data_IF_324180751464
#
_entry.id   IF_324180751464
#
_cell.length_a   1.000
_cell.length_b   1.000
_cell.length_c   1.000
_cell.angle_alpha   90.00
_cell.angle_beta   90.00
_cell.angle_gamma   90.00
#
_symmetry.space_group_name_H-M   'P 1'
#
loop_
_entity.id
_entity.type
_entity.pdbx_description
1 polymer ?
#
# COMPACT_ATOMS: atom_id res chain seq x y z
N UNK A 1 -24.50 -78.58 23.97
CA UNK A 1 -23.35 -77.37 23.06
C UNK A 1 -22.25 -77.72 23.41
N UNK A 2 -21.36 -78.75 22.40
CA UNK A 2 -20.15 -78.48 22.87
C UNK A 2 -19.02 -77.16 23.11
N UNK A 3 -17.90 -77.79 24.30
CA UNK A 3 -17.35 -76.39 24.98
C UNK A 3 -16.24 -76.11 23.87
N UNK A 4 -15.96 -77.23 23.31
CA UNK A 4 -15.06 -76.68 21.98
C UNK A 4 -15.23 -76.19 20.97
N UNK A 5 -16.98 -76.03 20.73
CA UNK A 5 -17.13 -75.20 19.59
C UNK A 5 -17.33 -73.33 19.74
N UNK A 6 -17.75 -73.45 21.23
CA UNK A 6 -17.69 -72.13 21.29
C UNK A 6 -16.12 -71.84 22.26
N UNK A 7 -15.27 -72.50 22.41
CA UNK A 7 -13.83 -71.93 21.89
C UNK A 7 -13.49 -71.37 20.74
N UNK A 8 -13.68 -72.28 19.93
CA UNK A 8 -13.37 -72.02 18.56
C UNK A 8 -14.21 -70.91 18.16
N UNK A 9 -15.48 -70.35 18.35
CA UNK A 9 -16.61 -69.55 17.80
C UNK A 9 -16.05 -68.18 18.45
N UNK A 10 -15.28 -68.14 20.01
CA UNK A 10 -15.02 -67.16 20.74
C UNK A 10 -13.87 -66.27 20.16
N UNK A 11 -12.73 -67.59 19.91
CA UNK A 11 -11.50 -66.97 19.02
C UNK A 11 -11.24 -66.38 17.93
N UNK A 12 -12.22 -66.95 17.10
CA UNK A 12 -13.11 -66.42 15.83
C UNK A 12 -13.64 -64.92 15.32
N UNK A 13 -14.63 -64.95 16.89
CA UNK A 13 -15.16 -63.49 17.08
C UNK A 13 -14.10 -62.74 17.64
N UNK A 14 -12.94 -62.84 18.29
CA UNK A 14 -12.19 -62.22 18.86
C UNK A 14 -11.49 -61.06 18.03
N UNK A 15 -10.86 -62.36 17.08
CA UNK A 15 -9.81 -62.37 15.98
C UNK A 15 -10.61 -61.03 14.78
N UNK A 16 -12.00 -61.04 15.03
CA UNK A 16 -13.08 -59.72 14.02
C UNK A 16 -12.89 -58.69 13.93
N UNK A 17 -12.86 -58.31 15.56
CA UNK A 17 -13.22 -56.91 15.93
C UNK A 17 -11.83 -55.73 15.67
N UNK A 18 -10.97 -56.01 15.55
CA UNK A 18 -9.95 -54.86 15.36
C UNK A 18 -8.58 -55.23 14.18
N UNK A 19 -9.78 -55.51 13.21
CA UNK A 19 -8.66 -55.49 11.60
C UNK A 19 -8.38 -54.39 11.26
N UNK A 20 -6.59 -53.90 10.03
CA UNK A 20 -6.52 -52.89 10.00
C UNK A 20 -7.16 -51.56 9.13
N UNK A 21 -8.22 -52.12 8.94
CA UNK A 21 -9.06 -51.28 8.26
C UNK A 21 -10.10 -50.31 9.27
N UNK A 22 -9.80 -50.91 11.03
CA UNK A 22 -10.19 -50.10 11.56
C UNK A 22 -9.37 -48.90 12.29
N UNK A 23 -8.05 -49.74 12.29
CA UNK A 23 -7.11 -48.40 12.61
C UNK A 23 -6.66 -47.44 11.36
N UNK A 24 -6.70 -47.56 10.47
CA UNK A 24 -6.85 -46.81 9.23
C UNK A 24 -7.76 -45.68 9.21
N UNK A 25 -9.14 -45.94 9.22
CA UNK A 25 -10.13 -45.52 10.02
C UNK A 25 -9.98 -44.42 10.25
N UNK A 26 -9.69 -44.71 11.83
CA UNK A 26 -8.87 -43.95 13.22
C UNK A 26 -8.08 -42.97 13.03
N UNK A 27 -6.95 -43.47 12.34
CA UNK A 27 -5.76 -42.50 11.79
C UNK A 27 -5.96 -41.61 10.82
N UNK A 28 -6.98 -42.02 9.39
CA UNK A 28 -7.19 -41.10 9.03
C UNK A 28 -8.48 -39.39 9.81
N UNK A 29 -9.26 -40.31 10.52
CA UNK A 29 -9.81 -39.35 11.25
C UNK A 29 -9.32 -38.57 12.25
N UNK A 30 -8.01 -38.79 12.88
CA UNK A 30 -7.44 -37.90 13.37
C UNK A 30 -6.87 -36.97 12.54
N UNK A 31 -6.18 -37.52 11.51
CA UNK A 31 -5.33 -36.36 10.85
C UNK A 31 -6.34 -35.73 9.93
N UNK A 32 -7.53 -36.06 9.95
CA UNK A 32 -8.65 -34.88 9.75
C UNK A 32 -9.02 -33.51 10.44
N UNK A 33 -9.07 -34.14 12.39
CA UNK A 33 -8.91 -33.48 12.95
C UNK A 33 -8.15 -32.11 13.16
N UNK A 34 -6.87 -32.66 13.42
CA UNK A 34 -5.57 -32.25 13.11
C UNK A 34 -5.72 -31.13 11.78
N UNK A 35 -5.72 -31.47 10.57
CA UNK A 35 -6.19 -30.78 9.64
C UNK A 35 -6.75 -30.03 9.78
N UNK A 36 -7.88 -29.70 10.62
CA UNK A 36 -9.20 -28.98 10.86
C UNK A 36 -8.78 -27.76 11.77
N UNK A 37 -7.95 -28.65 12.52
CA UNK A 37 -7.60 -27.56 14.22
C UNK A 37 -6.29 -26.77 13.41
N UNK A 38 -5.24 -26.90 12.52
CA UNK A 38 -4.70 -25.96 11.88
C UNK A 38 -5.14 -25.11 10.87
N UNK A 39 -5.80 -25.60 10.14
CA UNK A 39 -6.93 -24.59 9.03
C UNK A 39 -7.81 -23.70 10.10
N UNK A 40 -8.02 -23.97 11.12
CA UNK A 40 -8.84 -23.22 12.08
C UNK A 40 -8.10 -22.21 12.98
N UNK A 41 -6.84 -22.63 13.46
CA UNK A 41 -6.28 -21.24 13.64
C UNK A 41 -5.21 -20.78 12.70
N UNK A 42 -4.82 -21.11 11.62
CA UNK A 42 -4.01 -20.27 10.47
C UNK A 42 -5.42 -19.32 10.22
N UNK A 43 -6.78 -19.45 9.86
CA UNK A 43 -7.77 -18.65 10.00
C UNK A 43 -8.06 -17.71 11.05
N UNK A 44 -7.98 -18.16 12.38
CA UNK A 44 -8.22 -17.78 13.67
C UNK A 44 -6.80 -16.17 12.88
N UNK A 45 -5.91 -16.67 13.42
CA UNK A 45 -4.56 -15.99 13.07
C UNK A 45 -4.50 -14.98 11.82
N UNK A 46 -5.27 -14.90 10.44
CA UNK A 46 -5.46 -14.83 9.76
C UNK A 46 -6.42 -13.32 10.04
N UNK A 47 -7.39 -13.58 11.25
CA UNK A 47 -8.37 -12.58 11.29
C UNK A 47 -7.82 -11.84 12.47
N UNK A 48 -7.12 -11.75 13.64
CA UNK A 48 -6.15 -11.37 14.41
C UNK A 48 -5.01 -10.22 13.80
N UNK A 49 -4.34 -11.08 12.77
CA UNK A 49 -3.65 -10.39 12.09
C UNK A 49 -4.18 -8.89 11.13
N UNK A 50 -5.43 -9.47 10.45
CA UNK A 50 -6.57 -8.19 9.87
C UNK A 50 -6.83 -6.90 10.78
N UNK A 51 -7.19 -7.85 11.94
CA UNK A 51 -7.59 -6.64 13.26
C UNK A 51 -6.60 -6.03 13.42
N UNK A 52 -5.61 -6.56 13.76
CA UNK A 52 -4.66 -5.66 14.41
C UNK A 52 -3.86 -4.60 13.26
N UNK A 53 -3.66 -5.15 11.79
CA UNK A 53 -3.50 -4.20 10.92
C UNK A 53 -4.29 -3.31 11.10
N UNK A 54 -5.73 -3.31 10.93
CA UNK A 54 -6.92 -2.35 10.67
C UNK A 54 -6.63 -1.45 11.80
N UNK A 55 -6.02 -1.55 13.00
CA UNK A 55 -6.25 -1.31 14.14
C UNK A 55 -5.30 -0.15 13.92
N UNK A 56 -4.09 -0.81 13.36
CA UNK A 56 -2.32 0.10 13.12
C UNK A 56 -2.84 1.42 12.02
N UNK A 57 -3.46 0.79 10.77
CA UNK A 57 -3.96 2.02 9.94
C UNK A 57 -4.86 2.94 10.20
N UNK A 58 -6.13 2.44 11.22
CA UNK A 58 -6.40 3.70 11.53
C UNK A 58 -6.36 4.94 12.69
N UNK A 59 -5.21 4.19 13.92
CA UNK A 59 -4.58 4.48 14.69
C UNK A 59 -3.36 5.60 14.19
N UNK A 60 -2.79 5.36 12.57
CA UNK A 60 -1.83 6.34 11.92
C UNK A 60 -2.35 7.21 11.13
N UNK A 61 -4.09 6.62 10.90
CA UNK A 61 -4.97 7.81 10.11
C UNK A 61 -5.13 8.89 11.00
N UNK A 62 -5.76 8.49 12.26
CA UNK A 62 -5.86 9.54 13.04
C UNK A 62 -4.83 10.75 13.73
N UNK A 63 -3.81 9.91 13.67
CA UNK A 63 -2.74 10.99 14.25
C UNK A 63 -2.15 11.71 13.27
N UNK A 64 -2.56 11.13 11.46
CA UNK A 64 -1.93 11.96 10.45
C UNK A 64 -2.76 12.89 9.99
N UNK A 65 -3.87 12.53 10.02
CA UNK A 65 -5.63 13.27 9.07
C UNK A 65 -5.54 14.74 10.36
N UNK A 66 -5.08 14.31 11.58
CA UNK A 66 -5.10 15.93 12.32
C UNK A 66 -4.06 16.91 12.17
N UNK A 67 -2.69 16.32 11.50
CA UNK A 67 -1.72 16.88 11.13
C UNK A 67 -1.95 17.53 10.10
N UNK A 68 -2.71 17.71 9.47
CA UNK A 68 -2.68 17.74 7.60
C UNK A 68 -3.07 19.24 7.88
N UNK A 69 -2.04 20.10 7.96
CA UNK A 69 -1.80 21.44 7.81
C UNK A 69 -2.07 22.11 6.13
N UNK A 70 -3.22 23.12 5.74
CA UNK A 70 -2.84 23.73 4.25
C UNK A 70 -1.28 23.55 3.65
N UNK A 71 -1.30 22.77 2.74
CA UNK A 71 -0.09 22.49 1.92
C UNK A 71 0.50 23.88 1.48
N UNK A 72 -0.21 25.26 1.35
CA UNK A 72 0.06 26.42 1.50
C UNK A 72 1.42 27.00 1.60
N UNK A 73 0.69 26.75 3.33
CA UNK A 73 1.68 27.06 4.38
C UNK A 73 2.69 26.49 5.01
N UNK A 74 3.05 25.13 4.14
CA UNK A 74 4.49 24.87 4.01
C UNK A 74 5.34 25.05 2.79
N UNK A 75 4.01 25.13 1.52
CA UNK A 75 4.79 25.54 0.28
C UNK A 75 5.54 27.21 0.46
N UNK A 76 4.62 28.05 0.95
CA UNK A 76 5.34 29.31 1.78
C UNK A 76 6.98 29.23 2.53
N UNK A 77 7.22 27.98 3.07
CA UNK A 77 8.11 27.83 3.89
C UNK A 77 9.21 27.03 2.71
N UNK A 78 9.12 26.88 1.66
CA UNK A 78 10.23 26.18 0.80
C UNK A 78 10.56 27.60 0.32
N UNK A 79 12.36 27.38 0.13
CA UNK A 79 12.68 28.04 -0.86
C UNK A 79 12.50 28.82 -1.74
N UNK A 80 12.66 29.91 -1.95
CA UNK A 80 11.61 30.91 -3.05
C UNK A 80 12.41 30.55 -4.39
N UNK A 81 13.49 29.57 -4.25
CA UNK A 81 14.42 29.87 -5.60
C UNK A 81 15.32 30.52 -5.07
N UNK A 82 16.37 31.32 -6.12
CA UNK A 82 17.96 32.03 -6.19
C UNK A 82 17.03 33.28 -6.40
N UNK A 83 18.13 34.78 -5.95
CA UNK A 83 18.04 35.67 -6.70
C UNK A 83 17.66 36.11 -8.51
N UNK A 84 17.06 37.38 -8.65
CA UNK A 84 16.94 37.17 -10.39
C UNK A 84 17.34 38.92 -10.49
N UNK A 85 18.50 39.34 -11.50
CA UNK A 85 18.84 40.19 -12.13
C UNK A 85 18.12 40.87 -13.59
N UNK A 86 17.58 41.45 -13.23
CA UNK A 86 16.76 41.99 -14.68
C UNK A 86 17.70 43.32 -15.18
N UNK A 87 17.51 43.56 -16.09
CA UNK A 87 18.07 44.74 -16.99
C UNK A 87 16.82 45.79 -16.48
N UNK A 88 17.25 47.01 -17.18
CA UNK A 88 16.32 48.67 -17.29
C UNK A 88 14.92 47.53 -17.77
N UNK A 89 14.74 46.99 -18.76
CA UNK A 89 13.75 46.82 -20.08
C UNK A 89 12.86 45.63 -19.02
N UNK A 90 13.18 45.07 -17.89
CA UNK A 90 12.78 43.88 -17.66
C UNK A 90 12.95 42.35 -18.18
N UNK A 91 13.89 42.40 -18.64
CA UNK A 91 14.77 41.33 -19.22
C UNK A 91 15.43 40.10 -18.61
N UNK A 92 15.55 39.34 -18.19
CA UNK A 92 16.29 38.21 -17.06
C UNK A 92 17.84 38.36 -17.61
N UNK A 93 18.55 39.27 -17.11
CA UNK A 93 19.55 38.72 -17.45
C UNK A 93 20.87 37.50 -16.66
N UNK A 94 20.00 36.81 -15.80
CA UNK A 94 20.67 36.07 -14.53
C UNK A 94 19.78 35.26 -13.33
N UNK A 95 19.64 34.08 -12.89
CA UNK A 95 18.69 33.58 -11.99
C UNK A 95 19.93 33.15 -10.98
N UNK A 96 19.85 33.43 -10.04
CA UNK A 96 20.50 32.45 -9.09
C UNK A 96 20.20 31.24 -8.86
N UNK A 97 20.80 30.63 -8.81
CA UNK A 97 20.32 28.83 -8.71
C UNK A 97 20.84 28.18 -7.27
N UNK A 98 19.92 28.35 -6.35
CA UNK A 98 19.97 27.42 -5.14
C UNK A 98 19.86 26.48 -5.01
N UNK A 99 21.61 25.47 -4.36
CA UNK A 99 21.74 24.36 -4.37
C UNK A 99 20.81 23.55 -3.96
N UNK A 100 19.78 24.16 -2.88
CA UNK A 100 18.95 22.82 -2.11
C UNK A 100 17.90 22.96 -3.03
N UNK A 101 17.52 24.09 -3.31
CA UNK A 101 16.12 24.13 -4.13
C UNK A 101 15.84 24.72 -5.72
N UNK A 102 16.58 24.06 -6.26
CA UNK A 102 17.11 24.61 -7.92
C UNK A 102 16.45 25.66 -8.43
N UNK A 103 15.87 25.60 -9.35
CA UNK A 103 15.29 26.89 -10.22
C UNK A 103 13.99 26.47 -9.38
N UNK A 104 13.02 27.99 -9.09
CA UNK A 104 11.91 27.72 -8.50
C UNK A 104 11.18 28.70 -9.19
N UNK A 105 9.91 28.76 -10.07
CA UNK A 105 9.57 29.38 -10.62
C UNK A 105 7.29 29.47 -10.64
N UNK A 106 7.01 29.73 -9.71
CA UNK A 106 5.70 29.29 -9.48
C UNK A 106 4.32 29.85 -10.54
N UNK A 107 4.57 28.71 -11.73
CA UNK A 107 3.35 29.89 -12.84
C UNK A 107 1.83 29.11 -12.26
N UNK A 108 1.06 29.70 -13.30
CA UNK A 108 -0.24 28.92 -13.20
C UNK A 108 -0.56 28.28 -13.29
N UNK A 109 -1.59 27.53 -13.52
CA UNK A 109 -1.55 26.19 -14.63
C UNK A 109 -2.02 26.81 -15.73
N UNK A 110 -3.16 27.68 -15.92
CA UNK A 110 -3.49 28.32 -17.00
C UNK A 110 -2.30 28.78 -17.75
N UNK A 111 -1.22 29.30 -17.29
CA UNK A 111 0.16 29.64 -18.09
C UNK A 111 1.05 28.32 -18.67
N UNK A 112 0.51 27.48 -18.45
CA UNK A 112 1.28 26.08 -19.02
C UNK A 112 0.50 25.55 -19.71
N UNK A 113 1.56 25.00 -21.24
CA UNK A 113 1.23 24.66 -22.21
C UNK A 113 -0.11 23.75 -22.14
N UNK A 114 -1.20 23.26 -22.64
CA UNK A 114 -2.56 22.51 -22.13
C UNK A 114 -2.10 20.88 -22.50
N UNK A 115 -0.74 20.81 -23.75
CA UNK A 115 -0.27 19.77 -24.21
C UNK A 115 0.15 19.11 -23.23
N UNK A 116 1.26 19.78 -22.41
CA UNK A 116 1.96 19.78 -21.44
C UNK A 116 1.17 18.87 -19.93
N UNK A 117 0.09 20.08 -20.01
CA UNK A 117 -0.44 19.39 -18.89
C UNK A 117 -0.77 18.00 -18.65
N UNK A 118 -1.76 17.82 -20.00
CA UNK A 118 -2.15 16.56 -20.42
C UNK A 118 -1.59 15.08 -20.75
N UNK A 119 -0.20 15.43 -21.03
CA UNK A 119 0.90 14.79 -21.15
C UNK A 119 1.32 14.09 -19.81
N UNK A 120 1.33 14.83 -18.68
CA UNK A 120 1.78 15.09 -17.26
C UNK A 120 0.99 13.93 -17.04
N UNK A 121 -0.65 14.58 -17.03
CA UNK A 121 -1.59 13.37 -16.89
C UNK A 121 -1.87 12.21 -17.22
N UNK A 122 -1.15 12.10 -18.30
CA UNK A 122 -1.47 10.76 -18.91
C UNK A 122 -0.22 9.62 -18.57
N UNK A 123 0.85 10.67 -18.35
CA UNK A 123 2.17 9.65 -17.90
C UNK A 123 2.35 9.00 -16.73
N UNK A 124 2.23 10.05 -15.74
CA UNK A 124 2.32 10.24 -13.98
C UNK A 124 0.84 9.51 -13.33
N UNK A 125 -0.64 10.08 -13.63
CA UNK A 125 -1.59 9.70 -12.98
C UNK A 125 -2.71 9.80 -14.40
N UNK A 126 -3.19 8.79 -14.83
CA UNK A 126 -4.23 9.24 -16.45
C UNK A 126 -5.39 8.92 -15.36
N UNK A 127 -5.78 8.41 -14.23
CA UNK A 127 -6.93 8.59 -13.64
C UNK A 127 -7.17 9.77 -12.91
N UNK A 128 -6.47 10.73 -12.93
CA UNK A 128 -6.13 11.79 -11.99
C UNK A 128 -7.71 12.70 -11.37
N UNK A 129 -8.12 12.93 -12.86
CA UNK A 129 -9.98 13.77 -12.51
C UNK A 129 -10.39 12.78 -12.05
N UNK A 130 -11.13 11.45 -12.11
CA UNK A 130 -11.23 10.46 -11.53
C UNK A 130 -11.16 10.10 -10.01
N UNK A 131 -9.98 10.35 -9.46
CA UNK A 131 -9.76 9.42 -8.54
C UNK A 131 -9.73 9.85 -7.55
N UNK A 132 -9.43 9.65 -6.04
CA UNK A 132 -10.18 10.01 -5.06
C UNK A 132 -8.43 10.42 -4.03
N UNK A 133 -7.48 10.89 -4.67
CA UNK A 133 -5.88 11.19 -4.63
C UNK A 133 -5.16 9.50 -4.39
N UNK A 134 -6.02 8.80 -4.95
CA UNK A 134 -5.09 7.31 -5.24
C UNK A 134 -5.37 6.84 -6.35
N UNK A 135 -4.54 6.24 -7.16
CA UNK A 135 -4.57 5.44 -7.92
C UNK A 135 -5.06 4.22 -7.80
N UNK A 136 -6.03 3.46 -7.45
CA UNK A 136 -6.37 2.15 -6.61
C UNK A 136 -5.87 1.39 -7.72
N UNK A 137 -6.35 1.43 -9.53
CA UNK A 137 -5.60 0.68 -10.75
C UNK A 137 -4.39 0.31 -10.32
N UNK A 138 -3.81 2.01 -10.67
CA UNK A 138 -2.23 1.05 -10.24
C UNK A 138 -1.83 0.29 -9.03
N UNK A 139 -2.23 0.63 -7.92
CA UNK A 139 -1.77 -0.02 -6.57
C UNK A 139 -2.27 -1.57 -6.74
N UNK A 140 -3.29 -1.82 -7.48
CA UNK A 140 -3.72 -2.85 -7.26
C UNK A 140 -3.10 -3.72 -8.03
N UNK A 141 -2.46 -3.50 -9.44
CA UNK A 141 -1.76 -3.95 -10.87
C UNK A 141 -0.44 -3.96 -9.79
N UNK A 142 -0.08 -3.15 -9.57
CA UNK A 142 1.65 -2.73 -8.26
C UNK A 142 1.33 -4.07 -7.26
N UNK A 143 0.41 -4.67 -6.65
CA UNK A 143 0.21 -5.01 -6.04
C UNK A 143 0.34 -6.60 -6.62
N UNK A 144 -0.22 -6.59 -7.69
CA UNK A 144 -0.22 -8.02 -8.49
C UNK A 144 1.00 -8.40 -8.97
N UNK A 145 1.71 -7.05 -9.22
CA UNK A 145 3.29 -7.18 -9.91
C UNK A 145 4.01 -7.80 -9.21
N UNK A 146 3.68 -7.41 -8.25
CA UNK A 146 5.16 -7.79 -6.94
C UNK A 146 4.41 -9.25 -6.15
N UNK A 147 3.41 -9.61 -6.40
CA UNK A 147 2.87 -10.81 -5.54
C UNK A 147 3.15 -11.85 -6.56
N UNK A 148 3.20 -11.59 -8.02
CA UNK A 148 4.05 -12.80 -8.93
C UNK A 148 5.10 -12.85 -9.28
N UNK A 149 6.47 -12.68 -8.70
CA UNK A 149 7.73 -12.81 -8.77
C UNK A 149 8.00 -12.81 -7.29
N UNK A 150 7.45 -13.78 -6.93
CA UNK A 150 7.75 -14.57 -5.00
C UNK A 150 9.41 -14.71 -5.16
N UNK A 151 10.37 -13.87 -5.77
CA UNK A 151 11.74 -14.05 -5.68
C UNK A 151 12.67 -12.96 -6.16
N UNK A 152 12.42 -11.80 -6.17
CA UNK A 152 12.57 -10.62 -6.48
C UNK A 152 12.37 -9.64 -5.51
N UNK A 153 13.64 -9.45 -4.62
CA UNK A 153 13.19 -8.60 -3.09
C UNK A 153 12.72 -7.12 -3.45
N UNK A 154 11.84 -7.11 -3.98
CA UNK A 154 11.50 -6.04 -5.03
C UNK A 154 10.37 -5.22 -4.83
N UNK A 155 9.66 -5.43 -3.53
CA UNK A 155 8.46 -4.81 -2.29
C UNK A 155 8.61 -3.55 -3.08
N UNK A 156 7.90 -2.93 -3.45
CA UNK A 156 8.17 -1.60 -3.59
C UNK A 156 8.51 -0.84 -5.08
N UNK A 157 9.23 -1.81 -5.41
CA UNK A 157 9.31 -1.62 -6.39
C UNK A 157 8.93 -1.45 -7.95
N UNK A 158 7.65 -1.96 -8.36
CA UNK A 158 6.77 -2.30 -9.05
C UNK A 158 6.20 -0.94 -9.90
N UNK A 159 5.57 -1.58 -11.10
CA UNK A 159 5.32 0.10 -12.07
C UNK A 159 4.92 1.36 -10.97
N UNK A 160 5.55 2.43 -11.52
CA UNK A 160 4.84 4.04 -10.63
C UNK A 160 3.39 4.13 -10.83
N UNK A 161 2.88 3.72 -10.10
CA UNK A 161 0.95 3.56 -9.54
C UNK A 161 0.78 4.66 -8.63
N UNK A 162 2.26 5.83 -8.38
CA UNK A 162 1.39 6.76 -7.46
C UNK A 162 0.90 8.46 -7.99
N UNK A 163 -0.39 8.38 -7.31
CA UNK A 163 -1.32 9.50 -8.07
C UNK A 163 -0.29 10.72 -8.00
N UNK A 164 -0.83 12.04 -8.52
CA UNK A 164 0.17 13.43 -8.78
C UNK A 164 -0.47 13.67 -7.21
N UNK A 165 -1.56 13.52 -6.70
CA UNK A 165 -1.96 13.95 -4.74
C UNK A 165 -0.92 12.90 -4.16
N UNK A 166 -0.31 12.12 -4.59
CA UNK A 166 0.81 11.32 -3.62
C UNK A 166 2.08 12.07 -3.69
N UNK A 167 2.44 12.53 -5.14
CA UNK A 167 2.97 12.82 -5.23
C UNK A 167 3.64 13.88 -4.82
N UNK A 168 2.57 15.27 -4.68
CA UNK A 168 2.15 16.24 -3.75
C UNK A 168 2.40 16.10 -2.44
N UNK A 169 1.85 15.55 -1.73
CA UNK A 169 1.96 14.77 -0.43
C UNK A 169 3.67 14.40 -0.05
N UNK A 170 4.22 13.41 -0.70
CA UNK A 170 5.31 13.43 -0.81
C UNK A 170 6.22 14.96 -0.55
N UNK A 171 6.12 15.75 -1.55
CA UNK A 171 7.06 16.42 -1.99
C UNK A 171 6.83 17.58 -1.11
N UNK A 172 5.54 17.92 -0.25
CA UNK A 172 5.39 18.82 0.90
C UNK A 172 5.25 18.87 1.75
N UNK A 173 5.05 17.31 2.27
CA UNK A 173 4.60 17.08 3.72
C UNK A 173 5.76 15.91 4.68
N UNK A 174 6.58 15.36 3.44
CA UNK A 174 7.47 14.50 4.15
C UNK A 174 9.11 15.22 3.94
N UNK A 175 9.53 14.78 4.81
CA UNK A 175 10.97 15.53 4.93
C UNK A 175 11.83 14.45 3.66
N UNK A 176 12.86 15.98 3.63
CA UNK A 176 13.16 15.75 2.03
C UNK A 176 14.19 14.16 2.41
N UNK A 177 15.15 14.44 3.00
CA UNK A 177 15.52 12.79 3.44
C UNK A 177 14.80 11.45 3.64
N UNK A 178 13.44 11.64 4.03
CA UNK A 178 12.59 10.74 4.44
C UNK A 178 12.02 9.92 2.65
N UNK A 179 12.01 10.86 2.00
CA UNK A 179 11.30 10.90 0.55
C UNK A 179 11.55 9.40 -0.35
N UNK A 180 13.26 9.21 -0.18
CA UNK A 180 14.05 7.91 -0.57
C UNK A 180 13.32 6.51 -0.04
N UNK A 181 13.02 6.67 1.27
CA UNK A 181 12.90 5.88 1.93
C UNK A 181 11.79 4.76 1.63
N UNK A 182 12.64 3.42 1.19
CA UNK A 182 10.97 2.58 0.76
C UNK A 182 10.17 1.99 1.85
N UNK A 183 10.06 2.60 2.97
CA UNK A 183 8.95 2.41 3.97
C UNK A 183 7.17 2.66 3.77
N UNK A 184 6.96 1.27 4.69
CA UNK A 184 5.23 1.01 4.53
C UNK A 184 4.75 2.40 5.26
N UNK A 185 5.38 2.97 6.35
CA UNK A 185 5.06 3.89 7.21
C UNK A 185 4.69 5.23 6.52
N UNK A 186 6.00 5.55 5.51
CA UNK A 186 5.50 7.31 4.07
C UNK A 186 4.67 6.83 3.14
N UNK A 187 4.61 5.08 2.73
CA UNK A 187 4.03 5.12 1.71
C UNK A 187 2.22 5.33 2.49
N UNK A 188 2.14 5.04 3.56
CA UNK A 188 1.10 5.52 4.55
C UNK A 188 0.05 6.71 4.38
N UNK A 189 1.50 7.36 4.90
CA UNK A 189 1.78 8.69 5.08
C UNK A 189 1.02 9.11 4.07
N UNK A 190 1.51 9.00 2.74
CA UNK A 190 1.14 9.93 1.54
C UNK A 190 -0.16 9.94 1.24
N UNK A 191 -0.17 8.51 1.64
CA UNK A 191 -2.15 8.09 0.71
C UNK A 191 -3.04 8.67 2.20
N UNK A 192 -2.71 8.60 3.40
CA UNK A 192 -3.47 9.59 4.07
C UNK A 192 -3.62 10.78 3.70
N UNK A 193 -2.52 11.60 3.96
CA UNK A 193 -2.78 13.42 3.19
C UNK A 193 -3.10 13.25 2.19
N UNK A 194 -2.84 12.38 0.90
CA UNK A 194 -3.60 12.49 -0.53
C UNK A 194 -5.09 12.33 -0.20
N UNK A 195 -5.36 11.81 0.14
CA UNK A 195 -6.90 11.51 0.79
C UNK A 195 -7.76 12.61 1.30
N UNK A 196 -6.59 13.40 2.33
CA UNK A 196 -7.10 14.83 2.94
C UNK A 196 -7.09 15.64 2.50
N UNK A 197 -5.94 16.11 1.30
CA UNK A 197 -5.86 16.57 0.23
C UNK A 197 -7.62 17.20 -0.44
N UNK A 198 -7.65 15.39 -1.13
CA UNK A 198 -8.79 15.37 -2.07
C UNK A 198 -10.21 15.89 -1.61
N UNK A 199 -10.46 15.98 -0.65
CA UNK A 199 -11.42 16.23 0.51
C UNK A 199 -11.42 17.89 0.06
N UNK A 200 -10.33 18.40 0.43
CA UNK A 200 -10.35 19.94 0.79
C UNK A 200 -10.02 20.78 -0.51
N UNK A 201 -9.46 20.22 -1.52
CA UNK A 201 -8.94 20.99 -2.24
C UNK A 201 -9.79 20.46 -4.07
N UNK A 202 -9.81 21.12 -5.10
CA UNK A 202 -9.99 20.88 -6.14
C UNK A 202 -9.05 20.01 -6.94
N UNK A 203 -9.40 19.58 -8.11
CA UNK A 203 -8.47 18.68 -8.80
C UNK A 203 -7.49 19.46 -9.23
N UNK A 204 -7.98 20.54 -10.18
CA UNK A 204 -7.04 22.12 -10.48
C UNK A 204 -6.54 22.98 -9.64
N UNK A 205 -6.82 22.82 -8.08
CA UNK A 205 -5.73 23.05 -7.12
C UNK A 205 -5.20 22.32 -6.87
N UNK A 206 -5.35 20.55 -6.55
CA UNK A 206 -3.86 20.43 -6.57
C UNK A 206 -2.82 19.59 -7.68
N UNK A 207 -2.99 20.10 -8.71
CA UNK A 207 -2.36 20.33 -10.00
C UNK A 207 -1.22 21.65 -9.97
#
# INVERSE_FOLDING_TARGET
MNPALQAVLRRRLSKRGTGPLAEDGEQKSRALIVAGGVLASLFLAAILSAGGLGIFVLAQYNSISHAVVPPEQLIAQLPRGGARIYDRNGVLLYEFVDNLSGLRRPVPVGQIAPDLVKATIAVEDPTFYENNGINTRGFIRAGVENFTPFLSGNFLQGSGGSSITQQLAKNVYIPSEQRTDRTVDRKLRETVIALELTKKYSKDQIL
#
